data_IF_461062563540
#
_entry.id   IF_461062563540
#
_cell.length_a   1.000
_cell.length_b   1.000
_cell.length_c   1.000
_cell.angle_alpha   90.00
_cell.angle_beta   90.00
_cell.angle_gamma   90.00
#
_symmetry.space_group_name_H-M   'P 1'
#
loop_
_entity.id
_entity.type
_entity.pdbx_description
1 polymer ?
#
# COMPACT_ATOMS: atom_id res chain seq x y z
N UNK A 1 22.30 -6.59 -11.09
CA UNK A 1 21.61 -5.43 -10.65
C UNK A 1 20.34 -6.54 -10.05
N UNK A 2 19.92 -6.50 -8.73
CA UNK A 2 19.26 -7.48 -8.26
C UNK A 2 17.87 -7.25 -8.48
N UNK A 3 16.73 -8.11 -8.98
CA UNK A 3 15.52 -8.16 -9.20
C UNK A 3 14.98 -8.82 -8.15
N UNK A 4 13.40 -8.16 -7.92
CA UNK A 4 12.49 -8.60 -6.82
C UNK A 4 11.85 -9.12 -8.15
N UNK A 5 10.78 -10.49 -8.09
CA UNK A 5 10.17 -10.26 -9.32
C UNK A 5 8.97 -11.00 -8.75
N UNK A 6 7.34 -10.86 -9.10
CA UNK A 6 6.36 -10.72 -8.50
C UNK A 6 5.56 -11.04 -9.79
N UNK A 7 5.18 -12.59 -9.41
CA UNK A 7 4.48 -13.63 -10.65
C UNK A 7 2.79 -13.50 -9.96
N UNK A 8 2.17 -13.22 -10.75
CA UNK A 8 0.77 -13.47 -10.77
C UNK A 8 0.20 -14.30 -11.64
N UNK A 9 -1.08 -14.45 -11.62
CA UNK A 9 -1.97 -15.78 -12.57
C UNK A 9 -1.22 -15.80 -13.61
N UNK A 10 -1.05 -14.46 -14.33
CA UNK A 10 -0.82 -14.35 -15.58
C UNK A 10 0.05 -13.28 -16.51
N UNK A 11 1.18 -13.25 -14.90
CA UNK A 11 2.30 -12.08 -15.54
C UNK A 11 3.03 -12.52 -14.65
N UNK A 12 4.31 -11.80 -14.62
CA UNK A 12 5.32 -11.73 -13.74
C UNK A 12 5.94 -10.05 -14.12
N UNK A 13 6.20 -9.96 -12.76
CA UNK A 13 6.22 -8.54 -12.81
C UNK A 13 7.90 -8.07 -11.77
N UNK A 14 8.88 -7.83 -12.57
CA UNK A 14 10.17 -7.71 -11.69
C UNK A 14 10.26 -5.97 -11.53
N UNK A 15 10.76 -5.90 -10.13
CA UNK A 15 11.48 -4.92 -9.72
C UNK A 15 12.76 -4.66 -9.40
N UNK A 16 12.95 -3.75 -9.81
CA UNK A 16 14.61 -3.39 -9.09
C UNK A 16 14.86 -3.39 -7.99
N UNK A 17 15.72 -4.00 -7.18
CA UNK A 17 16.53 -4.34 -5.63
C UNK A 17 15.65 -2.81 -5.05
N UNK A 18 16.26 -1.62 -5.48
CA UNK A 18 16.00 -0.37 -4.56
C UNK A 18 14.89 -0.42 -4.58
N UNK A 19 14.03 -0.11 -5.73
CA UNK A 19 12.49 -0.21 -5.96
C UNK A 19 12.00 -1.13 -4.79
N UNK A 20 11.96 -2.32 -4.77
CA UNK A 20 11.51 -3.25 -3.41
C UNK A 20 12.25 -2.61 -2.09
N UNK A 21 13.14 -2.44 -2.34
CA UNK A 21 13.26 -1.89 -0.84
C UNK A 21 12.61 -0.51 -0.14
N UNK A 22 12.39 0.64 -1.34
CA UNK A 22 11.08 1.13 -1.28
C UNK A 22 10.04 0.69 -0.67
N UNK A 23 9.93 -0.02 -1.25
CA UNK A 23 8.32 -0.74 -1.07
C UNK A 23 8.34 -1.00 0.85
N UNK A 24 9.47 -2.11 0.84
CA UNK A 24 9.67 -2.65 2.20
C UNK A 24 9.82 -1.48 3.47
N UNK A 25 10.56 -0.56 2.70
CA UNK A 25 10.45 1.04 3.78
C UNK A 25 8.95 1.64 4.06
N UNK A 26 8.19 1.49 2.90
CA UNK A 26 6.67 1.84 2.98
C UNK A 26 5.61 0.86 3.75
N UNK A 27 6.13 -0.43 3.65
CA UNK A 27 5.38 -1.37 4.51
C UNK A 27 5.89 -1.10 5.87
N UNK A 28 7.38 -0.93 6.38
CA UNK A 28 7.65 -1.03 7.96
C UNK A 28 7.26 0.05 8.40
N UNK A 29 7.01 1.18 7.52
CA UNK A 29 6.48 2.68 7.79
C UNK A 29 5.07 2.80 8.37
N UNK A 30 3.99 1.63 7.93
CA UNK A 30 2.50 1.28 8.07
C UNK A 30 2.58 0.41 8.88
N UNK A 31 3.48 -0.49 9.56
CA UNK A 31 3.44 -0.91 10.58
C UNK A 31 2.84 -2.26 9.75
N UNK A 32 2.38 -2.54 8.44
CA UNK A 32 1.87 -2.99 7.29
C UNK A 32 3.51 -4.69 6.97
N UNK A 33 4.24 -4.75 7.72
CA UNK A 33 5.11 -6.13 7.10
C UNK A 33 4.26 -6.95 7.40
N UNK A 34 4.78 -7.94 5.81
CA UNK A 34 4.48 -9.32 5.68
C UNK A 34 4.87 -10.13 7.23
N UNK A 35 4.41 -11.43 7.37
CA UNK A 35 4.59 -12.14 8.61
C UNK A 35 6.61 -12.12 8.53
N UNK A 36 6.82 -12.64 9.38
CA UNK A 36 8.23 -12.94 9.30
C UNK A 36 8.97 -13.56 8.54
N UNK A 37 7.87 -14.79 8.23
CA UNK A 37 8.66 -15.28 6.98
C UNK A 37 8.33 -15.22 5.86
N UNK A 38 7.40 -14.63 5.40
CA UNK A 38 7.14 -13.98 4.10
C UNK A 38 7.97 -13.12 3.72
N UNK A 39 8.26 -11.87 4.89
CA UNK A 39 9.68 -11.33 4.72
C UNK A 39 10.79 -11.94 4.49
N UNK A 40 11.22 -12.76 5.46
CA UNK A 40 12.66 -13.17 5.12
C UNK A 40 12.36 -13.74 3.59
N UNK A 41 11.24 -14.79 3.30
CA UNK A 41 11.74 -14.85 1.75
C UNK A 41 11.70 -14.23 0.97
N UNK A 42 10.90 -12.72 0.86
CA UNK A 42 11.57 -12.01 -0.50
C UNK A 42 12.56 -11.24 0.18
N UNK A 43 13.01 -10.83 1.13
CA UNK A 43 14.66 -10.75 1.44
C UNK A 43 15.33 -11.39 0.25
N UNK A 44 15.62 -12.91 0.94
CA UNK A 44 16.09 -13.87 0.56
C UNK A 44 16.30 -13.54 -1.14
N UNK A 45 14.88 -13.77 -2.00
CA UNK A 45 14.55 -13.34 -2.86
C UNK A 45 15.78 -12.27 -3.85
N UNK A 46 15.39 -11.29 -2.73
CA UNK A 46 16.17 -9.90 -3.42
C UNK A 46 17.38 -9.85 -3.28
N UNK A 47 18.07 -10.59 -2.61
CA UNK A 47 19.90 -11.79 -2.67
C UNK A 47 20.24 -12.37 -3.63
N UNK A 48 18.80 -13.41 -4.08
CA UNK A 48 19.34 -13.95 -5.02
C UNK A 48 18.73 -14.64 -6.52
N UNK A 49 18.04 -13.12 -6.55
CA UNK A 49 17.40 -12.61 -7.74
C UNK A 49 17.79 -12.84 -9.14
N UNK A 50 19.41 -13.14 -9.00
CA UNK A 50 19.93 -13.55 -11.04
C UNK A 50 19.98 -14.36 -10.63
N UNK A 51 19.29 -15.73 -9.62
CA UNK A 51 19.50 -17.18 -10.02
C UNK A 51 18.12 -17.55 -9.68
N UNK A 52 17.06 -17.03 -9.38
CA UNK A 52 15.56 -17.07 -9.18
C UNK A 52 14.81 -16.04 -9.43
N UNK A 53 14.24 -16.39 -10.93
CA UNK A 53 13.88 -15.40 -11.81
C UNK A 53 12.24 -15.53 -11.22
N UNK A 54 11.55 -16.54 -10.44
CA UNK A 54 10.12 -16.79 -10.26
C UNK A 54 10.16 -16.38 -9.14
N UNK A 55 9.71 -15.42 -8.82
CA UNK A 55 9.24 -15.46 -7.50
C UNK A 55 7.11 -15.43 -8.13
N UNK A 56 7.11 -16.56 -6.60
CA UNK A 56 5.73 -16.43 -6.81
C UNK A 56 5.32 -15.50 -5.89
N UNK A 57 4.45 -14.23 -6.33
CA UNK A 57 4.11 -13.38 -5.57
C UNK A 57 2.86 -14.45 -4.78
N UNK A 58 2.01 -14.73 -6.08
CA UNK A 58 0.48 -15.39 -5.48
C UNK A 58 0.91 -16.09 -4.30
N UNK A 59 1.92 -16.97 -4.10
CA UNK A 59 2.01 -17.90 -3.09
C UNK A 59 2.68 -17.55 -1.81
N UNK A 60 3.36 -15.83 -1.95
CA UNK A 60 3.45 -14.99 -1.16
C UNK A 60 2.48 -13.81 -0.77
N UNK A 61 1.45 -14.04 -1.29
CA UNK A 61 0.79 -12.56 -1.05
C UNK A 61 -0.83 -13.87 -0.93
N UNK A 62 -0.96 -13.49 0.24
CA UNK A 62 -3.09 -13.83 0.25
C UNK A 62 -3.53 -12.29 0.26
N UNK A 63 -4.61 -12.31 0.17
CA UNK A 63 -5.83 -11.55 -0.06
C UNK A 63 -4.91 -9.97 0.75
N UNK A 64 -5.05 -10.36 2.13
CA UNK A 64 -4.49 -9.57 3.07
C UNK A 64 -3.19 -8.80 2.58
N UNK A 65 -2.18 -9.68 2.17
CA UNK A 65 -0.98 -9.61 1.92
C UNK A 65 -0.97 -8.27 0.80
N UNK A 66 -1.51 -8.57 -0.54
CA UNK A 66 -2.13 -7.90 -1.42
C UNK A 66 -2.81 -6.23 -0.85
N UNK A 67 -3.98 -6.80 -0.36
CA UNK A 67 -3.62 -5.24 0.50
C UNK A 67 -2.76 -4.48 0.88
N UNK A 68 -1.78 -5.53 1.90
CA UNK A 68 -0.97 -4.65 2.58
C UNK A 68 0.42 -3.76 1.50
N UNK A 69 0.32 -4.63 0.22
CA UNK A 69 1.13 -3.95 -0.82
C UNK A 69 0.13 -2.91 -1.51
N UNK A 70 -1.20 -2.58 -1.84
CA UNK A 70 -1.64 -1.65 -2.42
C UNK A 70 -1.80 -0.71 -1.39
N UNK A 71 -1.69 -0.67 -0.28
CA UNK A 71 -1.47 0.18 0.64
C UNK A 71 -0.60 1.10 0.70
N UNK A 72 0.22 0.27 0.62
CA UNK A 72 1.65 1.21 0.58
C UNK A 72 2.13 1.94 -0.95
N UNK A 73 1.62 1.57 -1.93
CA UNK A 73 1.97 1.92 -3.31
C UNK A 73 0.99 3.00 -3.20
N UNK A 74 -1.03 2.73 -2.60
CA UNK A 74 -1.33 4.30 -2.44
C UNK A 74 -0.58 5.70 -1.52
N UNK A 75 0.17 5.23 -0.77
CA UNK A 75 0.84 6.08 -0.03
C UNK A 75 1.93 6.53 -0.71
N UNK A 76 2.47 5.62 -1.65
CA UNK A 76 4.01 6.11 -2.34
C UNK A 76 3.29 7.01 -3.92
N UNK A 77 1.95 6.94 -4.27
CA UNK A 77 1.94 7.91 -5.25
C UNK A 77 1.23 8.97 -4.64
N UNK A 78 0.52 8.99 -3.41
CA UNK A 78 0.21 10.32 -3.13
C UNK A 78 1.47 11.35 -2.82
N UNK A 79 2.54 10.64 -2.41
CA UNK A 79 4.03 11.45 -2.11
C UNK A 79 4.81 11.76 -3.23
N UNK A 80 3.91 10.99 -4.92
CA UNK A 80 4.92 11.12 -6.26
C UNK A 80 6.08 10.67 -6.19
N UNK A 81 6.13 9.30 -5.14
CA UNK A 81 7.32 8.44 -5.13
C UNK A 81 7.38 7.35 -5.97
N UNK A 82 6.37 6.76 -6.64
CA UNK A 82 6.24 5.82 -7.32
C UNK A 82 7.31 5.77 -8.59
N UNK A 83 8.12 4.71 -8.52
CA UNK A 83 8.71 4.62 -9.73
C UNK A 83 8.12 3.84 -10.96
N UNK A 84 8.66 3.70 -11.72
CA UNK A 84 8.66 2.79 -13.42
C UNK A 84 8.14 1.23 -12.68
N UNK A 85 8.37 0.79 -12.02
CA UNK A 85 8.52 -0.87 -11.70
C UNK A 85 7.72 -0.97 -10.82
N UNK A 86 7.69 0.01 -9.96
CA UNK A 86 6.59 0.04 -8.97
C UNK A 86 4.77 0.65 -9.65
N UNK A 87 5.09 1.28 -10.84
CA UNK A 87 3.64 1.65 -11.47
C UNK A 87 3.34 0.25 -11.93
N UNK A 88 4.20 -0.05 -12.74
CA UNK A 88 4.08 -1.44 -12.83
C UNK A 88 3.29 -3.02 -12.28
N UNK A 89 3.88 -2.95 -11.30
CA UNK A 89 3.00 -3.81 -9.63
C UNK A 89 1.91 -3.53 -9.59
N UNK A 90 1.86 -1.71 -9.36
CA UNK A 90 0.29 -1.49 -9.17
C UNK A 90 -0.71 -1.88 -10.08
N UNK A 91 -0.70 -1.85 -11.32
CA UNK A 91 -1.09 -2.18 -12.47
C UNK A 91 -1.41 -3.41 -12.50
N UNK A 92 -0.53 -4.45 -12.85
CA UNK A 92 -0.70 -6.00 -12.28
C UNK A 92 -1.84 -6.20 -11.48
N UNK A 93 -1.41 -5.75 -9.92
CA UNK A 93 -1.93 -6.17 -8.70
C UNK A 93 -3.38 -5.50 -8.94
N UNK A 94 -3.53 -4.13 -9.39
CA UNK A 94 -5.13 -3.92 -9.67
C UNK A 94 -6.01 -4.73 -11.09
N UNK A 95 -5.10 -4.97 -11.89
CA UNK A 95 -5.79 -6.10 -13.03
C UNK A 95 -5.91 -7.52 -12.52
N UNK A 96 -5.06 -7.89 -11.55
CA UNK A 96 -5.37 -9.35 -11.40
C UNK A 96 -5.96 -9.31 -10.17
N UNK A 97 -5.45 -8.83 -8.98
CA UNK A 97 -6.54 -9.16 -7.93
C UNK A 97 -7.68 -8.05 -8.06
N UNK A 98 -8.25 -7.40 -8.92
CA UNK A 98 -9.35 -6.88 -8.89
C UNK A 98 -10.13 -6.56 -7.77
N UNK A 99 -8.94 -5.56 -6.71
CA UNK A 99 -9.73 -4.76 -5.68
C UNK A 99 -11.26 -4.06 -5.56
N UNK A 100 -12.16 -4.56 -4.84
CA UNK A 100 -13.67 -3.23 -5.02
C UNK A 100 -12.78 -2.11 -4.50
N UNK A 101 -12.79 -0.76 -4.94
CA UNK A 101 -13.00 0.36 -4.73
C UNK A 101 -13.77 0.71 -3.30
N UNK A 102 -13.43 1.42 -2.58
CA UNK A 102 -14.46 1.60 -1.31
C UNK A 102 -14.07 3.55 -1.12
N UNK A 103 -14.89 4.19 -1.50
CA UNK A 103 -14.98 5.59 -0.91
C UNK A 103 -14.94 5.97 0.82
N UNK A 104 -14.19 7.19 0.89
CA UNK A 104 -14.06 7.25 2.36
C UNK A 104 -14.39 9.27 1.90
N UNK A 105 -14.60 9.63 3.31
CA UNK A 105 -15.03 10.97 3.68
C UNK A 105 -13.68 11.53 4.64
N UNK A 106 -12.79 12.10 4.51
CA UNK A 106 -11.82 12.63 4.85
C UNK A 106 -12.48 13.23 5.91
N UNK A 107 -12.13 13.70 6.97
CA UNK A 107 -12.48 15.06 8.27
C UNK A 107 -10.94 15.10 8.46
N UNK A 108 -10.38 16.14 8.43
CA UNK A 108 -9.03 16.61 8.69
C UNK A 108 -9.07 17.35 9.64
N UNK A 109 -8.87 17.16 10.71
CA UNK A 109 -8.66 18.44 11.83
C UNK A 109 -6.83 18.75 12.38
N UNK A 110 -6.70 19.79 11.51
CA UNK A 110 -5.75 20.65 11.47
C UNK A 110 -5.55 21.12 12.86
N UNK A 111 -3.82 21.38 13.04
CA UNK A 111 -3.15 21.49 14.63
C UNK A 111 -3.72 23.16 15.24
N UNK A 112 -3.98 23.87 14.00
CA UNK A 112 -4.63 25.44 14.05
C UNK A 112 -5.98 25.52 14.52
N UNK A 113 -6.96 24.62 14.51
CA UNK A 113 -8.22 24.53 14.68
C UNK A 113 -8.97 24.60 13.59
N UNK A 114 -8.28 24.34 12.45
CA UNK A 114 -8.88 24.46 11.09
C UNK A 114 -9.41 22.96 10.88
N UNK A 115 -10.90 22.65 10.20
CA UNK A 115 -11.37 21.60 9.77
C UNK A 115 -11.08 21.70 8.32
N UNK A 116 -11.24 20.53 7.79
CA UNK A 116 -11.24 20.27 6.27
C UNK A 116 -11.58 18.58 5.76
N UNK A 117 -12.15 18.96 4.87
CA UNK A 117 -12.50 17.65 4.31
C UNK A 117 -12.44 17.07 2.65
N UNK A 118 -12.05 15.77 2.76
CA UNK A 118 -11.19 15.66 1.80
C UNK A 118 -12.32 14.16 1.00
N UNK A 119 -12.27 13.95 -0.33
CA UNK A 119 -12.09 12.68 -0.42
C UNK A 119 -11.55 11.89 -0.86
N UNK A 120 -11.52 10.19 -0.52
CA UNK A 120 -10.31 9.91 -0.82
C UNK A 120 -11.19 8.17 -1.41
N UNK A 121 -11.06 7.62 -2.23
CA UNK A 121 -11.07 5.98 -2.84
C UNK A 121 -9.42 5.35 -2.39
N UNK A 122 -10.08 3.97 -2.08
CA UNK A 122 -8.71 3.23 -1.82
C UNK A 122 -9.23 1.87 -2.90
N UNK A 123 -8.14 0.87 -2.68
CA UNK A 123 -8.40 -0.23 -3.78
C UNK A 123 -7.59 -1.06 -2.52
N UNK A 124 -7.08 -0.13 -0.95
CA UNK A 124 -6.25 -1.58 -0.38
C UNK A 124 -7.05 -2.19 1.00
N UNK A 125 -8.04 -2.13 0.35
CA UNK A 125 -9.52 -2.59 1.50
C UNK A 125 -9.91 -1.42 2.74
N UNK A 126 -10.27 -1.51 4.08
CA UNK A 126 -10.94 -0.68 4.53
C UNK A 126 -9.68 -0.36 5.79
N UNK A 127 -10.30 0.90 6.33
CA UNK A 127 -9.69 1.94 7.02
C UNK A 127 -9.89 1.70 8.58
N UNK A 128 -9.46 1.46 9.35
CA UNK A 128 -9.23 1.10 10.57
C UNK A 128 -8.38 2.55 11.56
N UNK A 129 -8.85 2.57 13.44
CA UNK A 129 -8.51 3.31 13.77
C UNK A 129 -6.77 3.20 14.59
N UNK A 130 -5.92 3.93 13.92
CA UNK A 130 -4.16 3.79 13.89
C UNK A 130 -3.86 4.25 12.77
N UNK A 131 -4.32 3.40 11.84
CA UNK A 131 -3.68 3.53 10.40
C UNK A 131 -3.81 5.03 9.73
N UNK A 132 -2.23 4.71 8.68
CA UNK A 132 -2.39 6.71 8.24
C UNK A 132 -2.95 6.39 6.95
N UNK A 133 -3.45 7.97 6.47
CA UNK A 133 -3.91 8.14 5.00
C UNK A 133 -2.98 8.24 4.35
N UNK A 134 -2.94 7.86 3.17
CA UNK A 134 -2.51 8.61 2.25
C UNK A 134 -2.32 9.97 1.53
N UNK A 135 -1.34 10.58 2.05
CA UNK A 135 -1.46 12.08 1.78
C UNK A 135 -0.02 12.49 0.99
N UNK A 136 -0.24 13.76 0.40
CA UNK A 136 0.83 14.35 -0.20
C UNK A 136 2.35 14.63 0.75
N UNK A 137 3.67 14.64 0.05
CA UNK A 137 4.76 14.29 0.82
C UNK A 137 4.47 16.05 1.29
N UNK A 138 5.12 15.96 3.11
CA UNK A 138 4.84 16.73 4.33
C UNK A 138 3.69 16.55 4.88
N UNK A 139 2.71 15.44 4.58
CA UNK A 139 1.51 15.92 5.55
C UNK A 139 1.78 14.44 6.09
N UNK A 140 0.93 14.47 7.45
CA UNK A 140 0.62 13.26 7.93
C UNK A 140 -0.53 13.29 9.03
N UNK A 141 -1.50 12.23 8.36
CA UNK A 141 -2.76 12.20 8.98
C UNK A 141 -3.32 10.71 9.35
N UNK A 142 -3.38 10.79 10.84
CA UNK A 142 -4.07 9.00 10.95
C UNK A 142 -5.15 8.95 11.31
N UNK A 143 -5.84 8.16 11.76
CA UNK A 143 -7.58 7.60 11.46
C UNK A 143 -7.80 7.57 13.20
N UNK A 144 -8.09 8.79 13.77
CA UNK A 144 -8.65 8.91 15.53
C UNK A 144 -10.34 8.31 15.64
N UNK A 145 -11.19 7.79 14.58
CA UNK A 145 -12.56 7.84 14.35
C UNK A 145 -12.85 7.47 13.12
N UNK A 146 -13.89 5.74 12.73
CA UNK A 146 -14.04 5.68 11.78
C UNK A 146 -16.19 5.76 12.24
N UNK A 147 -16.71 6.81 11.11
CA UNK A 147 -18.23 6.39 11.41
C UNK A 147 -18.76 6.42 9.88
N UNK A 148 -19.49 5.16 9.77
CA UNK A 148 -19.93 4.64 9.25
C UNK A 148 -21.43 5.34 8.69
N UNK A 149 -21.48 5.86 7.84
CA UNK A 149 -22.72 7.06 7.46
C UNK A 149 -23.79 5.82 6.41
N UNK A 150 -24.57 5.13 6.67
CA UNK A 150 -25.60 4.56 5.95
C UNK A 150 -25.33 4.21 4.59
N UNK A 151 -25.80 4.69 3.79
CA UNK A 151 -25.65 4.43 2.48
C UNK A 151 -24.60 5.35 1.69
N UNK A 152 -24.26 6.12 2.52
CA UNK A 152 -22.82 7.08 2.04
C UNK A 152 -21.95 7.04 2.41
N UNK A 153 -20.73 7.09 1.60
CA UNK A 153 -18.79 6.76 2.46
C UNK A 153 -18.78 6.81 3.75
N UNK A 154 -18.05 5.88 4.37
CA UNK A 154 -17.87 6.04 5.42
C UNK A 154 -17.00 7.66 5.98
N UNK A 155 -16.99 8.26 7.11
CA UNK A 155 -16.23 8.99 7.44
C UNK A 155 -15.18 8.05 8.05
N UNK A 156 -14.43 8.85 8.04
CA UNK A 156 -12.69 8.67 8.43
C UNK A 156 -12.39 10.25 9.59
N UNK A 157 -12.05 10.25 11.19
CA UNK A 157 -11.90 11.22 11.24
C UNK A 157 -10.55 11.25 11.63
N UNK A 158 -9.76 12.40 11.53
CA UNK A 158 -8.00 12.31 11.05
C UNK A 158 -7.71 13.40 11.55
N UNK A 159 -6.12 12.86 12.59
CA UNK A 159 -5.52 14.12 13.46
C UNK A 159 -4.19 14.14 12.86
N UNK A 160 -3.23 14.86 13.08
CA UNK A 160 -2.11 15.35 12.14
C UNK A 160 -0.92 14.02 13.41
N UNK A 161 -0.01 13.51 12.35
CA UNK A 161 0.81 12.79 13.22
C UNK A 161 1.87 13.39 13.63
#
# INVERSE_FOLDING_TARGET
>A
MTELSFQLPEASIAVEATEAERLFEELDRLGARPTGQDYARMARRVGTAAHERSVHAVELLDVAENEKVLRALEHLAMRDELSPGLVSLWEGLTRDVRPVPVSYRLELAHLDGREERRDMTSLSGSYSVGDLIPAPAGECWQVVGVEPEGEGPTRLLCDPC
#
